data_IF_405279723960
#
_entry.id   IF_405279723960
#
_cell.length_a   1.000
_cell.length_b   1.000
_cell.length_c   1.000
_cell.angle_alpha   90.00
_cell.angle_beta   90.00
_cell.angle_gamma   90.00
#
_symmetry.space_group_name_H-M   'P 1'
#
loop_
_entity.id
_entity.type
_entity.pdbx_description
1 polymer ?
#
# COMPACT_ATOMS: atom_id res chain seq x y z
N UNK A 1 -23.24 4.69 30.91
CA UNK A 1 -22.64 4.09 29.85
C UNK A 1 -22.79 5.33 28.75
N UNK A 2 -21.26 5.66 29.07
CA UNK A 2 -20.55 6.80 28.21
C UNK A 2 -20.27 6.77 26.93
N UNK A 3 -21.49 7.43 26.04
CA UNK A 3 -21.05 7.10 24.56
C UNK A 3 -19.71 7.68 24.39
N UNK A 4 -18.66 6.95 23.96
CA UNK A 4 -17.11 7.30 23.23
C UNK A 4 -17.40 7.63 22.24
N UNK A 5 -17.67 9.08 21.62
CA UNK A 5 -17.64 9.90 20.73
C UNK A 5 -16.20 10.19 20.50
N UNK A 6 -15.31 9.51 20.44
CA UNK A 6 -13.87 9.33 19.93
C UNK A 6 -14.10 10.14 18.77
N UNK A 7 -13.81 11.07 18.10
CA UNK A 7 -13.68 11.57 16.69
C UNK A 7 -12.10 10.98 16.32
N UNK A 8 -12.26 9.86 15.60
CA UNK A 8 -11.04 9.50 14.58
C UNK A 8 -10.98 10.15 13.73
N UNK A 9 -10.60 11.40 13.75
CA UNK A 9 -10.77 12.25 12.24
C UNK A 9 -9.38 11.83 11.15
N UNK A 10 -10.09 10.51 10.57
CA UNK A 10 -9.68 10.18 9.53
C UNK A 10 -9.60 10.88 8.36
N UNK A 11 -8.98 11.59 8.25
CA UNK A 11 -9.13 12.44 6.92
C UNK A 11 -8.66 11.88 6.21
N UNK A 12 -9.55 11.86 4.59
CA UNK A 12 -9.80 11.07 3.89
C UNK A 12 -8.75 12.35 3.22
N UNK A 13 -7.56 12.34 2.37
CA UNK A 13 -7.15 13.01 1.35
C UNK A 13 -7.06 12.18 0.38
N UNK A 14 -8.01 11.86 -0.55
CA UNK A 14 -7.52 11.65 -1.87
C UNK A 14 -6.36 12.50 -2.17
N UNK A 15 -5.80 11.85 -2.47
CA UNK A 15 -4.08 12.09 -2.74
C UNK A 15 -4.56 11.61 -4.13
N UNK A 16 -5.34 12.66 -5.20
CA UNK A 16 -5.28 12.42 -6.51
C UNK A 16 -3.59 12.74 -6.65
N UNK A 17 -3.15 11.51 -6.71
CA UNK A 17 -1.77 11.31 -7.11
C UNK A 17 -1.13 12.19 -8.39
N UNK A 18 -0.71 13.72 -8.05
CA UNK A 18 0.14 14.02 -8.64
C UNK A 18 1.58 13.95 -8.55
N UNK A 19 2.57 12.98 -9.06
CA UNK A 19 3.65 12.93 -8.65
C UNK A 19 4.41 14.00 -9.57
N UNK A 20 4.39 14.84 -9.41
CA UNK A 20 5.89 15.66 -10.69
C UNK A 20 7.32 15.07 -10.31
N UNK A 21 7.78 14.72 -11.43
CA UNK A 21 9.12 13.77 -11.39
C UNK A 21 9.51 15.28 -11.52
N UNK A 22 10.84 15.72 -10.13
CA UNK A 22 12.05 16.19 -10.18
C UNK A 22 13.12 15.51 -10.25
N UNK A 23 13.50 15.14 -11.41
CA UNK A 23 14.74 14.42 -11.04
C UNK A 23 15.89 14.92 -10.63
N UNK A 24 16.41 14.19 -9.61
CA UNK A 24 18.11 14.38 -9.65
C UNK A 24 18.89 13.16 -8.82
N UNK A 25 20.06 13.00 -9.10
CA UNK A 25 20.68 11.52 -9.05
C UNK A 25 21.08 11.61 -7.86
N UNK A 26 21.13 10.29 -7.26
CA UNK A 26 22.03 9.70 -5.98
C UNK A 26 22.41 8.67 -6.28
N UNK A 27 23.50 8.09 -5.78
CA UNK A 27 24.56 7.71 -5.28
C UNK A 27 24.10 6.16 -4.83
N UNK A 28 24.69 5.40 -5.36
CA UNK A 28 23.90 4.07 -4.83
C UNK A 28 25.02 3.31 -3.87
N UNK A 29 25.21 3.62 -2.48
CA UNK A 29 25.85 2.37 -2.23
C UNK A 29 25.98 1.00 -2.11
N UNK A 30 26.52 0.10 -2.80
CA UNK A 30 26.51 -1.49 -2.58
C UNK A 30 27.15 -1.79 -1.36
N UNK A 31 26.07 -2.70 -0.49
CA UNK A 31 26.87 -3.76 0.11
C UNK A 31 26.20 -5.16 -0.22
N UNK A 32 27.04 -5.75 -0.94
CA UNK A 32 26.86 -7.06 -1.29
C UNK A 32 27.49 -8.35 0.09
N UNK A 33 26.47 -8.98 0.35
CA UNK A 33 26.59 -10.18 0.71
C UNK A 33 25.86 -11.35 0.45
N UNK A 34 26.79 -11.84 -0.57
CA UNK A 34 26.42 -13.15 -1.67
C UNK A 34 26.95 -14.49 -0.36
N UNK A 35 26.11 -15.33 0.00
CA UNK A 35 26.03 -16.83 0.06
C UNK A 35 25.58 -17.85 -0.91
N UNK A 36 26.79 -18.48 -1.28
CA UNK A 36 25.62 -19.58 -2.32
C UNK A 36 25.17 -20.98 -1.90
N UNK A 37 24.10 -21.23 -2.19
CA UNK A 37 22.99 -22.30 -2.02
C UNK A 37 22.63 -22.56 -3.37
N UNK A 38 23.56 -23.76 -3.65
CA UNK A 38 23.19 -24.98 -4.75
C UNK A 38 21.35 -24.95 -4.64
N UNK A 39 20.62 -24.92 -5.44
CA UNK A 39 19.12 -25.69 -5.56
C UNK A 39 18.52 -25.01 -6.72
N UNK A 40 18.68 -25.85 -7.98
CA UNK A 40 17.81 -25.72 -9.08
C UNK A 40 16.56 -25.67 -9.11
N UNK A 41 16.22 -23.72 -8.79
CA UNK A 41 15.01 -22.93 -8.90
C UNK A 41 15.61 -21.42 -9.32
N UNK A 42 14.35 -21.35 -10.24
CA UNK A 42 14.00 -20.09 -10.40
C UNK A 42 14.65 -18.68 -9.70
N UNK A 43 15.52 -18.28 -8.69
CA UNK A 43 15.59 -17.77 -7.79
C UNK A 43 15.15 -16.52 -8.05
N UNK A 44 14.11 -15.86 -7.73
CA UNK A 44 13.79 -14.55 -8.10
C UNK A 44 14.45 -13.63 -7.26
N UNK A 45 15.29 -13.02 -7.43
CA UNK A 45 16.13 -12.25 -6.54
C UNK A 45 14.99 -11.15 -6.17
N UNK A 46 15.64 -10.91 -4.86
CA UNK A 46 14.44 -10.08 -4.07
C UNK A 46 15.49 -8.92 -3.19
N UNK A 47 14.69 -7.80 -3.13
CA UNK A 47 15.38 -6.96 -2.36
C UNK A 47 14.11 -6.20 -1.28
N UNK A 48 14.50 -5.60 -0.39
CA UNK A 48 13.85 -5.10 0.89
C UNK A 48 14.68 -3.75 1.11
N UNK A 49 13.09 -3.00 1.36
CA UNK A 49 12.99 -1.43 1.79
C UNK A 49 12.36 -1.58 3.40
N UNK A 50 13.54 -0.53 3.80
CA UNK A 50 13.01 -0.46 5.67
C UNK A 50 12.95 1.00 5.69
N UNK A 51 11.51 1.32 6.45
CA UNK A 51 11.35 2.65 6.76
C UNK A 51 11.61 2.69 8.23
N UNK A 52 12.82 3.01 8.54
CA UNK A 52 12.95 3.28 10.37
C UNK A 52 12.38 3.98 10.91
N UNK A 53 11.91 5.89 10.34
CA UNK A 53 10.82 6.10 11.03
C UNK A 53 9.62 5.77 11.49
N UNK A 54 9.19 4.94 10.38
CA UNK A 54 7.45 4.39 10.75
C UNK A 54 8.01 2.90 11.05
N UNK A 55 9.22 2.85 11.27
CA UNK A 55 8.87 1.18 11.86
C UNK A 55 8.52 -0.23 11.11
N UNK A 56 8.50 0.15 9.79
CA UNK A 56 8.34 -1.20 8.38
C UNK A 56 9.33 -1.52 7.99
N UNK A 57 8.87 -2.62 6.90
CA UNK A 57 9.57 -2.85 6.11
C UNK A 57 8.93 -4.37 5.39
N UNK A 58 9.08 -3.73 3.67
CA UNK A 58 8.71 -4.64 2.52
C UNK A 58 10.06 -5.35 1.61
N UNK A 59 9.95 -6.63 1.34
CA UNK A 59 10.28 -7.32 0.35
C UNK A 59 9.40 -6.82 -1.06
N UNK A 60 10.19 -6.82 -2.26
CA UNK A 60 9.61 -6.66 -3.57
C UNK A 60 11.11 -7.55 -4.67
N UNK A 61 10.02 -8.40 -5.27
CA UNK A 61 10.80 -8.98 -6.60
C UNK A 61 11.60 -8.16 -7.52
N UNK A 62 12.73 -8.74 -8.44
CA UNK A 62 13.41 -7.95 -9.44
C UNK A 62 12.58 -6.91 -10.41
N UNK A 63 11.57 -7.31 -10.46
CA UNK A 63 10.52 -6.43 -11.29
C UNK A 63 9.85 -5.15 -10.93
N UNK A 64 9.89 -5.04 -9.69
CA UNK A 64 9.82 -3.84 -9.02
C UNK A 64 10.73 -2.47 -9.13
N UNK A 65 10.73 -1.61 -9.42
CA UNK A 65 11.73 -0.58 -8.75
C UNK A 65 11.11 0.25 -7.74
N UNK A 66 11.73 0.53 -6.89
CA UNK A 66 11.69 1.22 -6.19
C UNK A 66 11.74 2.53 -6.10
N UNK A 67 10.12 3.27 -6.20
CA UNK A 67 10.23 4.74 -6.57
C UNK A 67 10.77 5.58 -5.49
N UNK A 68 10.54 6.88 -5.34
CA UNK A 68 11.49 7.60 -4.53
C UNK A 68 10.46 7.93 -3.37
N UNK A 69 11.08 8.12 -2.35
CA UNK A 69 9.91 8.57 -0.88
C UNK A 69 9.33 9.98 -0.90
N UNK A 70 7.60 9.52 -0.80
CA UNK A 70 7.41 10.84 -0.84
C UNK A 70 6.60 11.48 0.98
N UNK A 71 7.58 12.30 1.39
CA UNK A 71 6.69 12.89 2.86
C UNK A 71 5.28 13.47 2.80
N UNK A 72 4.11 13.09 3.29
CA UNK A 72 2.94 13.51 2.93
C UNK A 72 3.18 14.91 4.68
N UNK A 73 2.00 15.81 4.42
CA UNK A 73 2.29 17.00 5.06
C UNK A 73 1.18 15.95 6.61
N UNK A 74 1.17 14.99 6.75
CA UNK A 74 -0.07 14.94 7.52
C UNK A 74 -1.58 15.91 7.94
N UNK A 75 -1.74 16.43 7.36
CA UNK A 75 -2.55 17.66 7.36
C UNK A 75 -3.82 17.36 6.55
N UNK A 76 -4.95 17.23 7.70
CA UNK A 76 -6.02 17.22 7.47
C UNK A 76 -6.50 15.56 6.93
N UNK A 77 -5.43 14.66 7.59
CA UNK A 77 -5.78 13.50 7.31
C UNK A 77 -5.05 12.84 6.09
N UNK A 78 -4.44 13.40 5.71
CA UNK A 78 -3.19 12.75 4.31
C UNK A 78 -2.33 12.58 4.86
N UNK A 79 -2.10 10.95 4.06
CA UNK A 79 -0.35 10.55 4.39
C UNK A 79 1.19 10.81 4.94
N UNK A 80 1.41 10.80 6.17
CA UNK A 80 2.78 11.44 6.09
C UNK A 80 4.27 10.74 5.43
N UNK A 81 3.87 9.37 4.99
CA UNK A 81 4.76 8.77 4.30
C UNK A 81 4.01 7.95 2.97
N UNK A 82 4.76 7.69 1.61
CA UNK A 82 4.22 7.25 0.89
C UNK A 82 5.43 6.86 -0.08
N UNK A 83 5.33 5.41 -0.67
CA UNK A 83 6.56 4.55 -1.38
C UNK A 83 5.82 3.79 -2.06
N UNK A 84 6.16 3.90 -3.44
CA UNK A 84 5.67 2.76 -4.90
C UNK A 84 6.76 1.77 -4.92
N UNK A 85 6.43 1.03 -5.24
CA UNK A 85 7.64 -0.09 -6.08
C UNK A 85 6.62 -0.51 -7.44
N UNK A 86 7.29 -0.06 -8.68
CA UNK A 86 6.57 -0.16 -9.45
C UNK A 86 7.23 -0.48 -10.50
N UNK A 87 6.51 -1.84 -11.32
CA UNK A 87 6.77 -2.58 -12.74
C UNK A 87 6.67 -1.91 -13.60
N UNK A 88 8.35 -1.39 -14.33
CA UNK A 88 8.54 -0.49 -15.37
C UNK A 88 8.05 -1.30 -16.34
N UNK A 89 7.81 -2.54 -16.74
CA UNK A 89 7.81 -2.91 -18.19
C UNK A 89 6.06 -2.67 -18.39
N UNK A 90 5.18 -2.23 -17.24
CA UNK A 90 3.58 -2.64 -17.04
C UNK A 90 2.89 -1.20 -18.06
N UNK A 91 1.76 -1.15 -17.94
CA UNK A 91 1.38 0.06 -18.83
C UNK A 91 1.55 0.93 -17.74
N UNK A 92 1.46 2.31 -18.61
CA UNK A 92 1.35 3.65 -17.80
C UNK A 92 -0.06 4.10 -18.13
N UNK A 93 -0.33 4.79 -16.85
CA UNK A 93 -1.46 5.21 -17.01
C UNK A 93 -1.48 6.90 -16.39
N UNK A 94 -2.23 8.17 -16.77
CA UNK A 94 -1.62 9.68 -16.34
C UNK A 94 -0.28 9.52 -15.83
N UNK A 95 0.74 9.44 -16.42
CA UNK A 95 2.14 9.31 -16.39
C UNK A 95 2.76 8.53 -15.24
N UNK A 96 1.81 7.14 -14.62
CA UNK A 96 2.55 6.35 -13.64
C UNK A 96 2.28 5.27 -14.21
N UNK A 97 3.51 4.07 -13.82
CA UNK A 97 3.17 2.55 -14.12
C UNK A 97 2.27 2.17 -12.84
N UNK A 98 1.19 1.64 -13.67
CA UNK A 98 -0.07 1.39 -12.71
C UNK A 98 0.32 -0.44 -12.05
N UNK A 99 0.92 -1.05 -12.74
CA UNK A 99 1.33 -2.56 -11.97
C UNK A 99 2.13 -2.43 -10.93
N UNK A 100 1.86 -2.27 -9.84
CA UNK A 100 2.67 -1.34 -8.64
C UNK A 100 1.88 -2.08 -6.86
N UNK A 101 2.89 -1.97 -6.18
CA UNK A 101 2.76 -1.76 -4.72
C UNK A 101 2.93 -0.43 -3.99
N UNK A 102 1.82 0.20 -3.79
CA UNK A 102 1.83 1.49 -2.81
C UNK A 102 1.77 1.40 -1.48
N UNK A 103 2.75 1.87 -0.30
CA UNK A 103 2.96 1.45 1.13
C UNK A 103 2.59 3.48 1.43
N UNK A 104 1.60 3.62 2.09
CA UNK A 104 1.37 5.23 2.70
C UNK A 104 0.72 4.62 3.87
N UNK A 105 1.94 5.83 4.65
CA UNK A 105 1.65 5.79 6.19
C UNK A 105 0.74 6.86 6.74
N UNK A 106 -0.19 6.54 7.71
CA UNK A 106 -1.11 7.96 8.02
C UNK A 106 -0.87 7.75 9.51
N UNK A 107 -0.77 8.58 10.40
CA UNK A 107 -0.43 9.31 11.66
C UNK A 107 -2.29 9.38 12.31
N UNK A 108 -2.66 8.30 13.29
CA UNK A 108 -3.98 8.48 14.04
C UNK A 108 -3.46 9.08 15.38
N UNK A 109 -4.55 9.95 15.71
CA UNK A 109 -4.57 10.57 17.09
C UNK A 109 -4.45 9.72 18.38
N UNK A 110 -4.50 8.89 18.20
CA UNK A 110 -4.08 7.78 19.66
C UNK A 110 -3.72 6.34 18.84
N UNK A 111 -2.90 6.08 19.71
CA UNK A 111 -2.58 4.75 19.46
C UNK A 111 -3.65 3.42 19.25
N UNK A 112 -3.76 2.43 18.54
CA UNK A 112 -4.92 1.56 18.40
C UNK A 112 -4.30 0.26 19.02
N UNK A 113 -5.00 -0.67 19.76
CA UNK A 113 -4.50 -1.74 20.03
C UNK A 113 -5.30 -2.54 19.01
N UNK A 114 -4.29 -3.76 19.11
CA UNK A 114 -4.90 -5.07 18.27
C UNK A 114 -6.17 -5.75 18.56
N UNK A 115 -6.53 -5.38 19.68
CA UNK A 115 -8.15 -5.76 20.63
C UNK A 115 -8.91 -5.02 19.85
N UNK A 116 -8.61 -3.57 19.06
CA UNK A 116 -9.61 -2.34 18.89
C UNK A 116 -9.78 -2.67 17.69
N UNK A 117 -9.11 -3.15 16.57
CA UNK A 117 -9.00 -3.34 15.19
C UNK A 117 -10.43 -3.89 14.87
N UNK A 118 -10.94 -4.86 14.99
CA UNK A 118 -12.43 -5.50 14.98
C UNK A 118 -13.31 -3.71 14.95
N UNK A 119 -13.27 -3.34 15.61
CA UNK A 119 -14.37 -2.24 15.82
C UNK A 119 -14.71 -1.07 14.79
N UNK A 120 -13.06 -1.12 14.21
CA UNK A 120 -12.82 -0.06 13.13
C UNK A 120 -13.53 -0.19 11.78
N UNK A 121 -14.29 -1.39 11.60
CA UNK A 121 -14.76 -1.85 10.82
C UNK A 121 -15.79 -0.85 10.07
N UNK A 122 -16.66 -0.48 10.91
CA UNK A 122 -18.09 0.95 10.43
C UNK A 122 -17.14 2.18 10.22
N UNK A 123 -16.32 2.25 10.50
CA UNK A 123 -15.53 3.79 10.17
C UNK A 123 -14.69 3.75 9.11
N UNK A 124 -13.93 2.72 8.61
CA UNK A 124 -13.53 2.05 7.48
C UNK A 124 -14.51 1.76 6.20
N UNK A 125 -15.72 1.34 6.55
CA UNK A 125 -16.61 1.30 5.34
C UNK A 125 -17.07 2.73 4.99
N UNK A 126 -17.16 3.70 6.03
CA UNK A 126 -17.13 5.36 5.52
C UNK A 126 -16.49 5.33 4.21
N UNK A 127 -15.04 5.40 4.55
CA UNK A 127 -13.60 5.64 4.41
C UNK A 127 -13.77 4.82 2.74
N UNK A 128 -13.94 3.24 2.49
CA UNK A 128 -14.46 2.59 1.54
C UNK A 128 -15.27 3.19 0.46
N UNK A 129 -16.80 3.36 0.91
CA UNK A 129 -17.91 4.23 0.35
C UNK A 129 -17.37 5.79 -0.32
N UNK A 130 -16.65 6.30 0.07
CA UNK A 130 -16.15 7.82 -0.12
C UNK A 130 -14.93 7.49 -0.97
N UNK A 131 -13.82 6.69 -1.15
CA UNK A 131 -13.00 6.02 -2.18
C UNK A 131 -13.93 5.44 -3.39
N UNK A 132 -14.75 4.41 -3.32
CA UNK A 132 -15.86 3.93 -4.10
C UNK A 132 -16.82 5.13 -4.98
N UNK A 133 -17.28 6.01 -4.49
CA UNK A 133 -17.74 7.64 -4.73
C UNK A 133 -16.95 8.37 -5.64
N UNK A 134 -15.54 8.78 -5.51
CA UNK A 134 -14.71 9.04 -5.99
C UNK A 134 -14.05 8.45 -7.46
N UNK A 135 -13.98 7.68 -7.10
CA UNK A 135 -13.34 6.38 -8.80
C UNK A 135 -14.12 6.13 -9.63
N UNK A 136 -13.86 6.65 -11.13
CA UNK A 136 -14.74 6.76 -11.54
C UNK A 136 -15.09 5.15 -12.19
N UNK A 137 -16.33 4.85 -12.46
CA UNK A 137 -16.55 2.90 -12.46
C UNK A 137 -16.21 2.09 -11.75
N UNK A 138 -16.08 2.17 -10.24
CA UNK A 138 -15.70 1.80 -9.20
C UNK A 138 -16.71 0.58 -8.59
N UNK A 139 -15.63 -0.44 -9.01
CA UNK A 139 -16.91 -1.62 -7.88
C UNK A 139 -15.99 -2.54 -7.11
N UNK A 140 -16.92 -2.87 -5.84
CA UNK A 140 -16.54 -3.38 -4.82
C UNK A 140 -16.51 -5.32 -5.13
N UNK A 141 -15.47 -5.78 -5.78
CA UNK A 141 -15.23 -7.24 -5.82
C UNK A 141 -15.16 -8.20 -4.82
N UNK A 142 -14.23 -7.95 -3.58
CA UNK A 142 -14.55 -8.22 -2.60
C UNK A 142 -15.07 -6.99 -1.39
N UNK A 143 -15.35 -7.63 -0.33
CA UNK A 143 -15.98 -6.88 0.79
C UNK A 143 -15.05 -6.40 1.88
N UNK A 144 -14.78 -5.22 2.50
CA UNK A 144 -14.10 -5.38 3.29
C UNK A 144 -13.89 -6.20 4.53
N UNK A 145 -13.13 -7.08 4.47
CA UNK A 145 -12.97 -7.87 5.55
C UNK A 145 -11.72 -8.21 6.09
N UNK A 146 -11.92 -8.58 7.45
CA UNK A 146 -10.46 -8.65 8.48
C UNK A 146 -9.30 -9.27 7.40
N UNK A 147 -7.70 -9.30 8.24
CA UNK A 147 -7.06 -9.23 7.66
C UNK A 147 -5.62 -9.11 8.60
N UNK A 148 -4.96 -10.13 8.75
CA UNK A 148 -3.55 -10.37 9.37
C UNK A 148 -2.73 -10.39 8.73
N UNK A 149 -1.55 -9.12 8.42
CA UNK A 149 -0.37 -9.54 7.70
C UNK A 149 1.43 -9.58 8.71
N UNK A 150 1.87 -10.79 8.75
CA UNK A 150 3.00 -11.08 9.62
C UNK A 150 2.59 -10.43 11.25
N UNK A 151 1.49 -10.58 11.80
CA UNK A 151 1.17 -10.58 13.15
C UNK A 151 0.38 -9.16 13.16
N UNK A 152 0.28 -7.89 12.27
CA UNK A 152 -0.35 -6.72 12.03
C UNK A 152 -1.75 -6.82 11.62
N UNK A 153 -2.84 -6.62 12.45
CA UNK A 153 -4.18 -7.28 11.86
C UNK A 153 -4.80 -5.90 11.08
N UNK A 154 -5.47 -5.67 10.59
CA UNK A 154 -6.24 -5.15 9.35
C UNK A 154 -7.42 -5.85 9.06
N UNK A 155 -7.80 -4.75 7.71
CA UNK A 155 -8.57 -5.32 6.69
C UNK A 155 -8.27 -5.40 5.38
N UNK A 156 -8.45 -6.00 4.47
CA UNK A 156 -8.56 -6.22 2.88
C UNK A 156 -9.89 -5.82 2.24
N UNK A 157 -10.10 -4.76 1.37
CA UNK A 157 -10.75 -4.58 0.11
C UNK A 157 -10.08 -4.10 -1.22
N UNK A 158 -11.23 -5.36 -2.58
CA UNK A 158 -10.97 -5.71 -3.83
C UNK A 158 -12.04 -5.03 -4.21
N UNK A 159 -11.45 -4.05 -5.20
CA UNK A 159 -12.00 -3.59 -5.94
C UNK A 159 -11.96 -3.04 -7.75
N UNK A 160 -12.44 -2.62 -8.32
CA UNK A 160 -11.98 -2.36 -9.61
C UNK A 160 -12.48 -0.75 -10.10
N UNK A 161 -11.66 -0.25 -11.12
CA UNK A 161 -12.40 1.20 -11.58
C UNK A 161 -11.50 1.17 -12.72
N UNK A 162 -11.53 2.36 -13.26
CA UNK A 162 -11.49 2.75 -14.61
C UNK A 162 -10.48 4.23 -13.97
N UNK A 163 -9.06 4.33 -14.94
CA UNK A 163 -8.34 5.76 -15.19
C UNK A 163 -7.90 5.82 -16.45
N UNK A 164 -8.61 7.06 -16.80
CA UNK A 164 -7.80 7.35 -18.01
C UNK A 164 -8.21 6.26 -19.48
N UNK A 165 -9.16 5.71 -19.30
CA UNK A 165 -9.60 4.45 -20.00
C UNK A 165 -8.93 3.16 -19.85
N UNK A 166 -8.31 3.28 -18.40
CA UNK A 166 -7.86 1.63 -18.22
C UNK A 166 -8.16 1.03 -17.21
N UNK A 167 -8.69 0.06 -17.49
CA UNK A 167 -9.57 -0.68 -16.76
C UNK A 167 -8.13 -1.43 -15.49
N UNK A 168 -8.36 -0.81 -14.46
CA UNK A 168 -7.65 -1.56 -12.98
C UNK A 168 -8.09 -2.18 -11.45
N UNK A 169 -7.33 -3.32 -11.03
CA UNK A 169 -7.69 -3.83 -10.36
C UNK A 169 -6.72 -3.57 -9.45
N UNK A 170 -7.41 -3.59 -7.82
CA UNK A 170 -6.81 -3.15 -6.86
C UNK A 170 -6.85 -4.05 -5.92
N UNK A 171 -6.13 -4.58 -4.74
CA UNK A 171 -6.57 -4.40 -3.44
C UNK A 171 -5.51 -4.05 -2.48
N UNK A 172 -6.66 -3.30 -1.24
CA UNK A 172 -6.10 -1.74 -0.38
C UNK A 172 -6.07 -2.94 1.03
N UNK A 173 -5.04 -2.89 1.51
CA UNK A 173 -5.04 -3.50 3.23
C UNK A 173 -4.81 -2.11 3.86
N UNK A 174 -6.01 -2.00 5.03
CA UNK A 174 -5.83 -1.19 6.00
C UNK A 174 -5.45 -1.61 7.38
N UNK A 175 -3.81 -1.37 7.94
CA UNK A 175 -3.10 -2.24 8.66
C UNK A 175 -2.88 -1.61 9.44
N UNK A 176 -3.04 -1.76 11.08
CA UNK A 176 -2.89 -0.88 12.13
C UNK A 176 -1.79 -1.75 13.21
N UNK A 177 -0.89 -0.71 13.71
CA UNK A 177 -0.11 -0.76 14.64
C UNK A 177 0.24 0.25 15.34
N UNK A 178 0.06 0.46 16.56
CA UNK A 178 0.46 1.83 17.45
C UNK A 178 -0.48 2.90 17.22
N UNK A 179 0.36 3.92 16.49
CA UNK A 179 -0.34 5.26 16.17
C UNK A 179 0.30 5.34 14.28
N UNK A 180 0.26 4.46 14.38
CA UNK A 180 0.29 3.81 12.53
C UNK A 180 -0.88 3.52 12.05
N UNK A 181 -1.43 3.63 10.91
CA UNK A 181 -2.60 3.05 10.30
C UNK A 181 -1.07 2.93 9.11
N UNK A 182 -1.40 1.69 8.29
CA UNK A 182 -0.12 1.77 6.72
C UNK A 182 -1.44 1.14 6.19
N UNK A 183 -1.57 1.86 4.94
CA UNK A 183 -2.39 0.95 3.96
C UNK A 183 -1.43 0.42 2.43
N UNK A 184 -1.47 -0.12 2.38
CA UNK A 184 -0.51 -0.88 1.38
C UNK A 184 -1.74 -1.65 0.31
N UNK A 185 -1.54 -0.31 -1.30
CA UNK A 185 -2.09 -1.09 -2.08
C UNK A 185 -1.59 -1.91 -3.53
N UNK A 186 -1.99 -3.11 -3.57
CA UNK A 186 -1.83 -3.79 -5.10
C UNK A 186 -2.70 -3.54 -5.68
N UNK A 187 -1.99 -2.93 -7.11
CA UNK A 187 -2.43 -2.73 -8.54
C UNK A 187 -2.18 -3.00 -9.17
N UNK A 188 -3.02 -3.19 -10.25
CA UNK A 188 -2.14 -3.98 -12.04
C UNK A 188 -3.30 -3.61 -12.64
N UNK A 189 -3.24 -3.33 -14.31
CA UNK A 189 -4.61 -3.42 -15.20
C UNK A 189 -5.04 -4.68 -15.11
N UNK A 190 -6.43 -4.40 -15.63
CA UNK A 190 -6.96 -5.67 -14.99
C UNK A 190 -6.94 -6.90 -16.24
N UNK A 191 -6.68 -6.59 -16.94
CA UNK A 191 -5.52 -7.41 -18.42
C UNK A 191 -4.18 -8.23 -17.71
N UNK A 192 -3.80 -7.12 -16.92
CA UNK A 192 -2.61 -8.03 -16.58
C UNK A 192 -2.36 -8.47 -14.95
N UNK A 193 -3.84 -8.58 -14.33
CA UNK A 193 -3.88 -8.69 -13.04
C UNK A 193 -3.50 -9.95 -12.54
N UNK A 194 -4.15 -11.47 -13.30
CA UNK A 194 -3.51 -12.55 -13.38
C UNK A 194 -2.40 -13.22 -13.54
N UNK A 195 -1.47 -12.28 -13.63
CA UNK A 195 0.26 -12.58 -14.48
C UNK A 195 0.80 -11.70 -13.47
N UNK A 196 0.39 -10.60 -12.70
CA UNK A 196 1.06 -9.98 -11.50
C UNK A 196 0.54 -10.01 -10.15
N UNK A 197 -0.22 -10.62 -9.60
CA UNK A 197 -0.85 -10.87 -8.91
C UNK A 197 -0.30 -11.55 -7.73
N UNK A 198 0.58 -12.25 -8.23
CA UNK A 198 1.35 -13.48 -7.49
C UNK A 198 2.84 -12.36 -6.97
N UNK A 199 2.89 -11.86 -7.69
CA UNK A 199 4.48 -11.06 -6.94
C UNK A 199 3.60 -9.94 -6.53
N UNK A 200 2.70 -9.35 -6.49
CA UNK A 200 2.25 -8.24 -5.88
C UNK A 200 1.77 -8.85 -4.38
N UNK A 201 1.15 -9.47 -4.22
CA UNK A 201 1.03 -10.21 -3.06
C UNK A 201 1.85 -10.69 -2.10
N UNK A 202 3.11 -11.36 -3.00
CA UNK A 202 4.17 -11.50 -2.05
C UNK A 202 4.70 -10.40 -1.67
N UNK A 203 5.02 -9.24 -2.42
CA UNK A 203 5.34 -8.02 -1.80
C UNK A 203 4.66 -7.66 -0.48
N UNK A 204 3.14 -7.50 -0.81
CA UNK A 204 2.15 -7.38 0.38
C UNK A 204 2.47 -8.53 1.97
N UNK A 205 2.58 -9.42 1.04
CA UNK A 205 2.79 -10.67 2.89
C UNK A 205 4.03 -10.35 3.51
N UNK A 206 5.16 -9.87 2.70
CA UNK A 206 6.41 -9.55 3.44
C UNK A 206 6.32 -8.25 3.90
N UNK A 207 5.53 -7.37 4.23
CA UNK A 207 5.59 -6.39 5.16
C UNK A 207 5.18 -6.62 6.48
N UNK A 208 6.12 -6.03 7.19
CA UNK A 208 6.35 -6.19 8.92
C UNK A 208 6.49 -4.63 9.39
N UNK A 209 6.06 -4.50 10.78
CA UNK A 209 5.98 -4.05 11.60
C UNK A 209 7.02 -4.25 12.82
N UNK A 210 8.33 -3.22 12.86
CA UNK A 210 8.77 -3.63 14.22
C UNK A 210 8.55 -2.90 15.57
#
# INVERSE_FOLDING_TARGET
MHRIRSAIALGLALAALALALAGCSASVSTGASSSPSSGGGTTTSTKTYTNDQYGFSITYGDRFTQGDPAKGTGAGGSSVFDMVFADKSGPVVSSRYVNAVQTSVYQLARAVKASEVPQLKTELQGIVDQLMSSLPSSKVVEKLSPVKINGVPGFALKYTYTESGTDLTAVTFFLFSGKNEYQLTAQAATKDWESTKGALEAAVKSFTVK
#
